data_IF_004735083448
#
_entry.id   IF_004735083448
#
_cell.length_a   1.000
_cell.length_b   1.000
_cell.length_c   1.000
_cell.angle_alpha   90.00
_cell.angle_beta   90.00
_cell.angle_gamma   90.00
#
_symmetry.space_group_name_H-M   'P 1'
#
loop_
_entity.id
_entity.type
_entity.pdbx_description
1 polymer ?
#
# COMPACT_ATOMS: atom_id res chain seq x y z
N UNK A 1 -18.17 6.91 26.27
CA UNK A 1 -17.07 6.58 25.74
C UNK A 1 -16.71 8.23 24.95
N UNK A 2 -15.67 8.30 24.89
CA UNK A 2 -15.35 9.54 24.22
C UNK A 2 -15.72 9.81 22.77
N UNK A 3 -16.17 10.54 22.38
CA UNK A 3 -16.68 10.67 20.89
C UNK A 3 -15.73 10.55 19.58
N UNK A 4 -14.25 10.95 20.49
CA UNK A 4 -13.20 10.99 19.76
C UNK A 4 -12.72 9.34 19.29
N UNK A 5 -12.70 8.33 20.53
CA UNK A 5 -12.74 6.98 20.40
C UNK A 5 -13.97 6.29 19.36
N UNK A 6 -14.79 6.92 19.46
CA UNK A 6 -15.76 6.31 18.99
C UNK A 6 -15.29 5.96 17.60
N UNK A 7 -15.16 7.22 16.73
CA UNK A 7 -14.47 7.36 15.42
C UNK A 7 -13.32 6.71 15.09
N UNK A 8 -12.16 6.45 16.00
CA UNK A 8 -11.21 4.82 15.59
C UNK A 8 -11.83 3.87 15.96
N UNK A 9 -12.95 3.73 16.81
CA UNK A 9 -13.56 1.93 17.00
C UNK A 9 -14.10 1.78 15.49
N UNK A 10 -15.04 3.09 15.26
CA UNK A 10 -15.72 2.65 14.27
C UNK A 10 -14.91 2.45 12.87
N UNK A 11 -13.99 2.79 12.64
CA UNK A 11 -12.82 2.72 11.93
C UNK A 11 -12.49 1.34 11.65
N UNK A 12 -11.42 0.89 12.74
CA UNK A 12 -11.02 -0.34 13.41
C UNK A 12 -11.86 -1.39 13.25
N UNK A 13 -12.99 -1.55 13.32
CA UNK A 13 -14.11 -2.44 13.19
C UNK A 13 -14.97 -2.42 12.21
N UNK A 14 -14.90 -1.49 11.29
CA UNK A 14 -15.22 -1.55 9.76
C UNK A 14 -16.67 -1.04 9.96
N UNK A 15 -17.03 -0.48 10.80
CA UNK A 15 -18.33 0.26 10.38
C UNK A 15 -17.73 1.67 9.86
N UNK A 16 -17.06 2.43 9.64
CA UNK A 16 -16.28 3.61 9.01
C UNK A 16 -15.22 3.22 7.68
N UNK A 17 -15.62 3.68 6.42
CA UNK A 17 -14.41 3.60 5.73
C UNK A 17 -13.20 4.22 5.86
N UNK A 18 -11.91 4.33 4.90
CA UNK A 18 -10.94 5.48 5.24
C UNK A 18 -10.80 6.78 4.79
N UNK A 19 -12.01 6.72 3.71
CA UNK A 19 -12.16 8.28 3.20
C UNK A 19 -12.79 8.83 4.73
N UNK A 20 -13.80 8.27 5.66
CA UNK A 20 -14.58 9.26 6.64
C UNK A 20 -13.20 9.38 7.64
N UNK A 21 -12.80 8.23 8.15
CA UNK A 21 -11.28 8.40 8.67
C UNK A 21 -10.61 9.85 8.63
N UNK A 22 -9.68 9.55 7.18
CA UNK A 22 -8.68 10.38 6.42
C UNK A 22 -10.02 11.95 7.00
N UNK A 23 -11.14 12.05 6.61
CA UNK A 23 -11.91 13.49 6.44
C UNK A 23 -11.57 13.79 8.66
N UNK A 24 -11.88 13.08 9.51
CA UNK A 24 -11.94 13.27 10.36
C UNK A 24 -10.56 13.51 10.87
N UNK A 25 -9.57 12.49 10.40
CA UNK A 25 -8.07 13.14 10.64
C UNK A 25 -7.49 14.31 10.70
N UNK A 26 -8.16 14.79 9.90
CA UNK A 26 -7.64 16.23 8.86
C UNK A 26 -8.54 17.59 9.35
N UNK A 27 -9.30 16.98 9.43
CA UNK A 27 -10.24 18.26 10.05
C UNK A 27 -11.02 18.26 11.59
N UNK A 28 -10.96 17.29 12.22
CA UNK A 28 -11.15 17.30 13.45
C UNK A 28 -9.96 17.18 14.63
N UNK A 29 -10.06 18.50 15.35
CA UNK A 29 -9.01 19.16 16.48
C UNK A 29 -8.83 17.79 17.90
N UNK A 30 -9.71 17.30 18.02
CA UNK A 30 -10.30 16.42 18.85
C UNK A 30 -9.18 15.02 18.60
N UNK A 31 -9.10 14.55 17.31
CA UNK A 31 -8.76 13.53 17.27
C UNK A 31 -7.37 14.21 16.66
N UNK A 32 -6.85 15.12 16.33
CA UNK A 32 -5.77 15.46 15.99
C UNK A 32 -4.63 15.21 17.72
N UNK A 33 -5.16 15.65 18.31
CA UNK A 33 -5.12 15.98 19.83
C UNK A 33 -5.24 14.57 20.38
N UNK A 34 -5.94 13.60 20.10
CA UNK A 34 -5.82 12.13 20.35
C UNK A 34 -4.56 11.36 20.09
N UNK A 35 -4.56 11.75 18.50
CA UNK A 35 -3.35 11.09 18.28
C UNK A 35 -1.94 11.66 18.23
N UNK A 36 -1.81 13.14 18.90
CA UNK A 36 -0.88 13.14 19.13
C UNK A 36 -0.35 13.15 20.63
N UNK A 37 -1.46 12.47 21.37
CA UNK A 37 -1.49 11.93 22.90
C UNK A 37 -0.18 11.11 23.06
N UNK A 38 0.63 10.91 23.74
CA UNK A 38 1.71 9.85 23.61
C UNK A 38 1.31 8.15 23.85
N UNK A 39 1.35 7.27 22.85
CA UNK A 39 1.54 6.34 22.53
C UNK A 39 2.57 5.69 23.65
N UNK A 40 3.02 5.51 25.19
CA UNK A 40 3.62 4.58 25.77
C UNK A 40 4.31 3.51 25.57
N UNK A 41 4.63 3.26 23.92
CA UNK A 41 5.66 2.14 23.73
C UNK A 41 6.57 2.25 24.54
N UNK A 42 6.90 0.96 25.18
CA UNK A 42 8.39 1.42 26.13
C UNK A 42 9.47 1.70 25.32
N UNK A 43 9.64 0.79 24.30
CA UNK A 43 10.45 0.91 22.90
C UNK A 43 10.54 2.05 22.22
N UNK A 44 9.64 2.84 22.40
CA UNK A 44 9.51 4.13 21.66
C UNK A 44 9.42 5.57 22.59
N UNK A 45 9.37 5.56 23.96
CA UNK A 45 9.34 6.10 24.68
C UNK A 45 10.66 7.62 24.62
N UNK A 46 11.54 7.32 24.01
CA UNK A 46 12.68 8.26 23.51
C UNK A 46 12.27 8.94 22.47
N UNK A 47 11.52 8.66 21.35
CA UNK A 47 11.14 9.08 20.30
C UNK A 47 10.27 9.81 19.95
N UNK A 48 9.43 10.92 20.90
CA UNK A 48 8.70 11.21 20.76
C UNK A 48 7.71 10.96 19.88
N UNK A 49 6.97 9.79 20.06
CA UNK A 49 6.22 8.87 18.81
C UNK A 49 4.88 8.91 19.31
N UNK A 50 4.24 9.81 17.99
CA UNK A 50 2.65 9.93 17.99
C UNK A 50 2.41 9.39 16.66
N UNK A 51 1.00 8.99 16.85
CA UNK A 51 0.30 8.58 14.93
C UNK A 51 0.01 9.54 14.10
N UNK A 52 -0.25 11.25 14.81
CA UNK A 52 -0.76 11.94 13.89
C UNK A 52 0.53 12.00 13.43
N UNK A 53 1.48 12.35 13.67
CA UNK A 53 2.86 12.77 12.87
C UNK A 53 3.71 11.54 11.91
N UNK A 54 3.28 10.66 12.89
CA UNK A 54 3.75 9.24 12.00
C UNK A 54 3.13 9.07 10.16
N UNK A 55 1.38 9.18 10.70
CA UNK A 55 0.88 8.95 9.26
C UNK A 55 0.99 10.08 8.40
N UNK A 56 0.94 11.57 9.08
CA UNK A 56 1.72 12.55 8.32
C UNK A 56 3.18 11.99 7.40
N UNK A 57 4.26 11.55 7.90
CA UNK A 57 5.45 11.35 7.62
C UNK A 57 5.40 10.35 6.31
N UNK A 58 4.40 9.21 6.74
CA UNK A 58 4.90 7.84 6.18
C UNK A 58 3.66 7.73 4.78
N UNK A 59 2.09 7.94 5.12
CA UNK A 59 1.46 8.03 4.10
C UNK A 59 0.87 9.26 3.54
N UNK A 60 1.50 10.20 3.92
CA UNK A 60 1.33 11.78 3.63
C UNK A 60 -0.29 12.16 2.78
N UNK A 61 -1.10 12.94 3.81
CA UNK A 61 -2.16 12.42 3.14
C UNK A 61 -2.31 13.90 2.13
N UNK A 62 -1.64 14.36 2.18
CA UNK A 62 -1.45 15.33 0.66
C UNK A 62 -0.65 14.81 -0.80
N UNK A 63 -0.34 13.60 -0.58
CA UNK A 63 0.41 12.88 -1.50
C UNK A 63 -0.65 11.45 -1.99
N UNK A 64 -1.29 11.38 -1.16
CA UNK A 64 -1.73 9.77 -1.08
C UNK A 64 -3.77 10.26 -0.24
N UNK A 65 -4.46 9.60 -1.11
CA UNK A 65 -6.08 9.65 -0.48
C UNK A 65 -6.32 8.76 0.84
N UNK A 66 -5.48 7.82 0.83
CA UNK A 66 -5.41 7.07 1.63
C UNK A 66 -6.08 5.84 1.03
N UNK A 67 -6.92 5.91 -0.14
CA UNK A 67 -7.85 5.00 -0.58
C UNK A 67 -6.81 2.98 -0.97
N UNK A 68 -5.29 3.15 -0.78
CA UNK A 68 -5.21 2.38 -1.26
C UNK A 68 -4.70 0.92 -0.50
N UNK A 69 -4.24 -0.16 -0.43
CA UNK A 69 -4.18 -1.52 -0.09
C UNK A 69 -3.18 -1.21 0.96
N UNK A 70 -2.06 -0.50 1.11
CA UNK A 70 -1.26 -0.15 1.72
C UNK A 70 -1.51 0.87 3.08
N UNK A 71 -2.33 1.89 2.85
CA UNK A 71 -2.43 2.88 3.56
C UNK A 71 -3.53 2.53 4.68
N UNK A 72 -5.17 2.03 4.00
CA UNK A 72 -5.91 1.02 4.57
C UNK A 72 -5.12 0.11 5.76
N UNK A 73 -4.30 -0.81 5.31
CA UNK A 73 -3.64 -1.61 6.06
C UNK A 73 -2.76 -0.94 7.41
N UNK A 74 -2.27 -0.02 7.28
CA UNK A 74 -1.17 0.99 7.70
C UNK A 74 -1.71 1.54 9.03
N UNK A 75 -3.17 2.22 8.69
CA UNK A 75 -3.94 2.89 9.59
C UNK A 75 -4.93 1.95 10.36
N UNK A 76 -5.04 1.29 9.78
CA UNK A 76 -5.97 0.14 10.64
C UNK A 76 -5.26 -0.84 11.86
N UNK A 77 -3.81 -1.22 11.63
CA UNK A 77 -3.00 -1.81 11.84
C UNK A 77 -2.67 -1.08 13.01
N UNK A 78 -1.77 0.06 12.98
CA UNK A 78 -1.54 1.22 13.92
C UNK A 78 -2.53 1.61 15.14
N UNK A 79 -3.99 2.32 14.84
CA UNK A 79 -5.04 2.00 15.06
C UNK A 79 -5.05 1.24 16.03
N UNK A 80 -5.39 0.26 15.68
CA UNK A 80 -5.34 -1.35 16.67
C UNK A 80 -4.52 -1.61 17.35
N UNK A 81 -3.46 -1.50 17.29
CA UNK A 81 -2.16 -1.67 18.18
C UNK A 81 -2.44 0.16 19.42
N UNK A 82 -3.18 0.96 18.93
CA UNK A 82 -3.11 2.20 19.91
C UNK A 82 -4.47 1.88 20.99
N UNK A 83 -5.27 1.23 20.00
CA UNK A 83 -6.79 0.79 20.80
C UNK A 83 -5.75 -0.04 22.30
N UNK A 84 -5.23 -1.28 21.90
CA UNK A 84 -4.42 -2.55 22.49
C UNK A 84 -3.75 -1.84 23.77
N UNK A 85 -2.82 -0.44 23.37
CA UNK A 85 -1.60 -0.21 24.16
C UNK A 85 -2.08 0.50 24.99
N UNK A 86 -3.56 1.09 24.86
CA UNK A 86 -4.37 2.43 25.78
C UNK A 86 -5.20 1.15 26.87
N UNK A 87 -5.14 -0.13 26.31
CA UNK A 87 -6.66 -1.17 27.37
C UNK A 87 -7.95 -0.67 26.65
N UNK A 88 -8.01 -0.30 25.46
CA UNK A 88 -9.79 0.17 24.96
C UNK A 88 -9.94 -0.96 24.05
N UNK A 89 -11.15 -1.82 24.69
CA UNK A 89 -11.57 -2.44 24.06
C UNK A 89 -12.82 -2.57 23.17
N UNK A 90 -12.75 -3.57 21.53
CA UNK A 90 -13.20 -3.08 20.97
C UNK A 90 -13.34 -4.29 19.90
N UNK A 91 -14.10 -4.18 19.15
CA UNK A 91 -14.15 -5.82 18.45
C UNK A 91 -12.82 -6.07 17.26
N UNK A 92 -12.32 -7.26 17.00
CA UNK A 92 -11.48 -7.76 16.41
C UNK A 92 -12.06 -8.40 15.62
N UNK A 93 -12.88 -8.34 14.83
CA UNK A 93 -12.99 -9.51 13.62
C UNK A 93 -13.06 -9.46 12.85
N UNK A 94 -13.05 -7.74 12.30
CA UNK A 94 -12.15 -6.69 11.20
C UNK A 94 -11.22 -7.15 10.27
N UNK A 95 -11.05 -8.13 10.34
CA UNK A 95 -9.07 -8.61 9.52
C UNK A 95 -9.14 -8.68 8.43
N UNK A 96 -9.97 -7.49 7.56
CA UNK A 96 -10.45 -7.30 5.77
C UNK A 96 -9.26 -6.89 5.29
N UNK A 97 -8.11 -5.89 6.07
CA UNK A 97 -7.21 -4.81 5.38
C UNK A 97 -5.78 -5.29 5.95
N UNK A 98 -6.19 -6.59 6.85
CA UNK A 98 -4.70 -6.66 6.91
C UNK A 98 -4.78 -8.75 6.42
N UNK A 99 -6.19 -8.82 5.92
CA UNK A 99 -5.95 -10.21 4.32
C UNK A 99 -6.05 -9.91 3.02
N UNK A 100 -6.32 -8.42 2.71
CA UNK A 100 -6.09 -7.93 1.93
C UNK A 100 -4.41 -7.42 1.55
N UNK A 101 -4.21 -6.90 2.26
CA UNK A 101 -2.68 -6.50 2.40
C UNK A 101 -1.42 -7.63 2.10
N UNK A 102 -2.07 -8.67 2.83
CA UNK A 102 -0.74 -10.00 3.00
C UNK A 102 -1.35 -10.95 1.71
N UNK A 103 -2.88 -10.57 0.92
CA UNK A 103 -3.02 -11.25 -0.09
C UNK A 103 -2.16 -10.76 -1.44
N UNK A 104 -1.85 -9.26 -1.05
CA UNK A 104 -0.76 -9.02 -2.46
C UNK A 104 -0.15 -9.01 -2.21
N UNK A 105 0.79 -9.25 -0.96
CA UNK A 105 2.08 -9.27 -0.90
C UNK A 105 2.23 -10.64 -1.34
N UNK A 106 1.34 -11.66 -1.28
CA UNK A 106 1.47 -13.40 -1.66
C UNK A 106 1.77 -13.35 -2.97
N UNK A 107 0.69 -12.52 -3.77
CA UNK A 107 0.64 -12.75 -5.06
C UNK A 107 2.02 -11.80 -6.12
N UNK A 108 2.67 -11.14 -5.38
CA UNK A 108 3.60 -9.85 -6.39
C UNK A 108 4.83 -10.91 -6.44
N UNK A 109 5.06 -10.67 -7.64
CA UNK A 109 7.14 -11.25 -7.35
C UNK A 109 7.86 -10.58 -7.26
N UNK A 110 9.20 -10.87 -6.83
CA UNK A 110 10.13 -9.68 -6.18
C UNK A 110 10.53 -8.93 -7.23
N UNK A 111 10.01 -8.37 -8.55
CA UNK A 111 10.62 -7.62 -9.57
C UNK A 111 9.20 -6.20 -9.72
N UNK A 112 8.25 -6.91 -8.98
CA UNK A 112 7.08 -5.74 -8.87
C UNK A 112 6.21 -5.15 -7.60
N UNK A 113 6.12 -3.72 -7.18
CA UNK A 113 5.57 -3.65 -6.11
C UNK A 113 4.03 -2.56 -6.53
N UNK A 114 3.18 -3.41 -6.25
CA UNK A 114 2.12 -2.59 -6.79
C UNK A 114 1.30 -2.09 -5.33
N UNK A 115 1.82 -2.17 -4.50
CA UNK A 115 0.96 -1.69 -2.97
C UNK A 115 0.48 -0.08 -2.86
N UNK A 116 1.62 0.38 -3.54
CA UNK A 116 1.20 1.60 -3.53
C UNK A 116 0.00 2.01 -4.46
N UNK A 117 0.24 1.03 -5.65
CA UNK A 117 -1.41 1.36 -6.85
C UNK A 117 -2.75 0.86 -6.35
N UNK A 118 -3.41 1.56 -6.00
CA UNK A 118 -4.85 1.42 -5.60
C UNK A 118 -5.79 0.77 -6.67
N UNK A 119 -5.57 1.38 -7.92
CA UNK A 119 -5.91 0.79 -8.73
C UNK A 119 -6.57 -0.94 -9.46
N UNK A 120 -5.02 -1.12 -9.61
CA UNK A 120 -4.66 -2.41 -10.06
C UNK A 120 -4.76 -3.03 -8.72
N UNK A 121 -4.77 -3.21 -6.92
CA UNK A 121 -4.67 -3.81 -6.31
C UNK A 121 -6.32 -4.03 -5.74
N UNK A 122 -6.90 -2.87 -5.84
CA UNK A 122 -8.17 -3.46 -5.68
C UNK A 122 -8.75 -4.13 -6.64
N UNK A 123 -8.32 -4.25 -7.82
CA UNK A 123 -9.00 -4.90 -9.24
C UNK A 123 -8.48 -6.03 -9.11
N UNK A 124 -7.66 -6.65 -8.99
CA UNK A 124 -7.53 -7.82 -8.26
C UNK A 124 -7.80 -8.48 -7.20
N UNK A 125 -8.24 -8.24 -6.08
CA UNK A 125 -9.04 -8.41 -5.15
C UNK A 125 -10.50 -8.45 -6.08
N UNK A 126 -10.95 -7.87 -6.06
CA UNK A 126 -11.97 -7.58 -6.61
C UNK A 126 -12.61 -8.91 -7.84
N UNK A 127 -11.52 -8.72 -8.44
CA UNK A 127 -11.72 -10.10 -9.83
C UNK A 127 -11.50 -11.20 -9.06
N UNK A 128 -11.19 -11.84 -8.42
CA UNK A 128 -10.73 -13.18 -7.56
C UNK A 128 -11.91 -13.58 -7.02
N UNK A 129 -11.60 -14.63 -7.46
CA UNK A 129 -13.46 -15.77 -7.17
C UNK A 129 -13.46 -16.09 -5.63
N UNK A 130 -14.55 -16.05 -5.22
CA UNK A 130 -14.37 -15.38 -3.71
C UNK A 130 -14.80 -17.03 -3.07
N UNK A 131 -15.07 -18.30 -3.85
CA UNK A 131 -15.27 -19.82 -3.33
C UNK A 131 -13.89 -20.51 -3.32
N UNK A 132 -12.79 -19.85 -3.67
CA UNK A 132 -11.49 -20.72 -3.82
C UNK A 132 -10.73 -20.50 -2.49
N UNK A 133 -10.38 -21.34 -2.05
CA UNK A 133 -9.44 -21.86 -0.61
C UNK A 133 -8.13 -20.55 -0.98
N UNK A 134 -7.33 -20.44 -0.16
CA UNK A 134 -6.68 -18.91 0.29
C UNK A 134 -5.40 -19.44 -1.02
N UNK A 135 -4.64 -20.95 -1.11
CA UNK A 135 -3.88 -21.51 -1.87
C UNK A 135 -4.27 -21.13 -3.29
N UNK A 136 -5.83 -21.62 -3.79
CA UNK A 136 -6.13 -21.42 -5.21
C UNK A 136 -6.04 -19.69 -5.24
N UNK A 137 -6.95 -19.08 -4.31
CA UNK A 137 -7.00 -17.50 -4.87
C UNK A 137 -5.18 -17.39 -4.89
N UNK A 138 -4.41 -17.22 -4.41
CA UNK A 138 -3.14 -16.90 -4.67
C UNK A 138 -2.16 -17.59 -5.91
N UNK A 139 -2.38 -18.42 -6.10
CA UNK A 139 -2.02 -18.93 -7.48
C UNK A 139 -3.12 -18.17 -8.73
N UNK A 140 -4.40 -17.73 -8.38
CA UNK A 140 -5.09 -17.34 -9.31
C UNK A 140 -4.28 -15.50 -9.66
N UNK A 141 -4.21 -14.89 -8.29
CA UNK A 141 -3.65 -13.79 -8.44
C UNK A 141 -2.46 -13.65 -8.84
N UNK A 142 -1.32 -14.30 -8.83
CA UNK A 142 -0.10 -14.99 -9.70
C UNK A 142 -0.61 -15.13 -10.97
N UNK A 143 -1.41 -15.67 -11.37
CA UNK A 143 -2.14 -15.26 -13.26
C UNK A 143 -2.11 -14.39 -13.52
N UNK A 144 -3.33 -14.09 -13.00
CA UNK A 144 -3.56 -12.43 -13.01
C UNK A 144 -2.34 -11.27 -13.30
N UNK A 145 -1.40 -11.06 -12.15
CA UNK A 145 -0.07 -10.86 -12.16
C UNK A 145 0.35 -10.86 -13.66
N UNK A 146 0.55 -11.97 -14.03
CA UNK A 146 1.42 -11.90 -14.99
C UNK A 146 0.71 -11.71 -16.81
N UNK A 147 -0.37 -11.46 -16.59
CA UNK A 147 -1.51 -11.28 -17.72
C UNK A 147 -1.48 -10.14 -17.34
N UNK A 148 -1.21 -8.84 -16.47
CA UNK A 148 -1.34 -7.58 -16.55
C UNK A 148 0.19 -6.70 -16.83
N UNK A 149 1.35 -7.85 -16.14
CA UNK A 149 2.71 -6.50 -16.00
C UNK A 149 2.94 -7.82 -17.08
N UNK A 150 3.27 -7.51 -18.14
CA UNK A 150 3.98 -8.28 -19.71
C UNK A 150 5.55 -7.70 -19.97
N UNK A 151 5.96 -8.39 -20.16
CA UNK A 151 7.41 -8.22 -20.62
C UNK A 151 7.82 -9.00 -22.00
N UNK A 152 8.88 -8.45 -22.93
CA UNK A 152 9.19 -9.36 -24.19
C UNK A 152 9.75 -10.15 -23.80
N UNK A 153 11.29 -10.33 -23.29
CA UNK A 153 12.00 -11.93 -22.98
C UNK A 153 12.26 -11.99 -21.35
N UNK A 154 12.56 -11.06 -20.65
CA UNK A 154 12.77 -11.00 -19.00
C UNK A 154 12.28 -9.98 -18.47
N UNK A 155 12.10 -10.13 -16.92
CA UNK A 155 11.28 -9.32 -16.13
C UNK A 155 12.52 -8.31 -16.08
N UNK A 156 12.24 -7.14 -15.75
CA UNK A 156 13.39 -6.18 -15.16
C UNK A 156 14.29 -6.69 -13.72
N UNK A 157 15.40 -6.55 -13.73
CA UNK A 157 16.22 -6.62 -12.84
C UNK A 157 16.77 -4.83 -12.20
N UNK A 158 15.80 -5.06 -11.40
CA UNK A 158 15.86 -3.52 -10.95
C UNK A 158 17.37 -3.76 -9.75
N UNK A 159 17.78 -2.40 -9.68
CA UNK A 159 19.06 -1.77 -8.99
C UNK A 159 18.61 -1.34 -7.19
N UNK A 160 17.20 -0.88 -7.58
CA UNK A 160 16.55 -0.41 -6.39
C UNK A 160 15.22 -0.94 -6.32
N UNK A 161 14.58 -0.34 -5.74
CA UNK A 161 13.16 -0.70 -5.53
C UNK A 161 12.46 -0.87 -6.73
N UNK A 162 11.09 -1.88 -7.25
CA UNK A 162 10.25 -1.67 -8.12
C UNK A 162 9.85 -0.43 -8.70
N UNK A 163 9.81 -0.12 -9.76
CA UNK A 163 9.51 1.50 -10.53
C UNK A 163 8.44 0.71 -12.08
N UNK A 164 7.83 -0.26 -11.93
CA UNK A 164 7.10 -0.67 -12.93
C UNK A 164 6.04 0.48 -13.35
N UNK A 165 6.30 1.28 -14.33
CA UNK A 165 5.72 2.24 -14.64
C UNK A 165 3.45 2.08 -14.92
N UNK A 166 2.69 2.44 -14.86
CA UNK A 166 1.13 2.27 -15.12
C UNK A 166 0.54 3.80 -15.26
N UNK A 167 -0.04 3.57 -16.69
CA UNK A 167 -0.56 5.26 -16.98
C UNK A 167 -1.84 4.50 -17.16
N UNK A 168 -2.54 5.65 -16.72
CA UNK A 168 -4.44 5.80 -16.78
C UNK A 168 -4.97 4.04 -15.99
N UNK A 169 -4.60 3.41 -14.74
CA UNK A 169 -4.41 2.25 -14.56
C UNK A 169 -3.84 1.06 -15.41
N UNK A 170 -3.01 0.91 -16.41
CA UNK A 170 -2.73 0.08 -17.41
C UNK A 170 -1.02 -0.22 -17.47
N UNK A 171 -0.34 -0.88 -16.72
CA UNK A 171 0.80 -1.19 -16.62
C UNK A 171 1.54 -1.12 -18.05
N UNK A 172 2.39 -0.43 -18.75
CA UNK A 172 3.26 -0.57 -19.48
C UNK A 172 4.01 -1.92 -19.69
N UNK A 173 4.31 -2.40 -20.94
CA UNK A 173 5.43 -3.97 -21.59
C UNK A 173 6.77 -3.36 -20.71
N UNK A 174 7.35 -4.14 -20.37
CA UNK A 174 8.45 -3.85 -20.18
C UNK A 174 9.48 -4.53 -21.52
N UNK A 175 10.13 -3.88 -22.12
CA UNK A 175 11.51 -4.42 -23.45
C UNK A 175 12.35 -4.70 -22.95
N UNK A 176 13.28 -4.23 -22.19
CA UNK A 176 14.59 -4.34 -21.70
C UNK A 176 15.35 -3.22 -21.07
N UNK A 177 16.62 -3.69 -20.30
CA UNK A 177 17.54 -2.34 -19.78
C UNK A 177 18.54 -2.73 -20.49
N UNK A 178 19.48 -1.38 -19.92
CA UNK A 178 20.47 -0.97 -20.49
C UNK A 178 21.58 -0.53 -19.49
N UNK A 179 22.79 -0.84 -18.86
CA UNK A 179 23.69 0.36 -18.15
C UNK A 179 24.36 1.22 -19.23
N UNK A 180 23.80 2.62 -18.61
CA UNK A 180 24.50 3.84 -19.28
C UNK A 180 26.40 3.59 -19.95
N UNK A 181 26.70 2.69 -18.66
CA UNK A 181 28.47 2.51 -19.40
C UNK A 181 29.10 2.01 -18.64
N UNK A 182 30.19 1.41 -18.66
CA UNK A 182 31.25 0.68 -17.70
C UNK A 182 31.53 1.18 -16.50
N UNK A 183 31.50 2.54 -16.43
CA UNK A 183 31.60 3.09 -15.18
C UNK A 183 30.53 4.28 -14.71
N UNK A 184 29.22 3.99 -15.62
CA UNK A 184 28.36 4.75 -15.42
C UNK A 184 27.60 3.87 -14.23
N UNK A 185 26.95 4.37 -12.78
CA UNK A 185 26.20 3.96 -12.37
C UNK A 185 24.84 3.85 -12.64
N UNK A 186 24.24 4.60 -13.35
CA UNK A 186 23.00 4.35 -14.37
C UNK A 186 23.03 3.12 -14.82
N UNK A 187 21.25 2.81 -14.51
CA UNK A 187 20.96 1.67 -15.35
C UNK A 187 19.42 2.43 -15.78
N UNK A 188 19.19 2.23 -17.12
CA UNK A 188 17.53 2.69 -17.85
C UNK A 188 16.95 1.19 -17.96
N UNK A 189 15.41 1.46 -17.78
CA UNK A 189 14.78 0.80 -17.81
C UNK A 189 13.10 0.98 -19.11
N UNK A 190 13.53 0.14 -19.85
CA UNK A 190 12.80 0.69 -21.26
C UNK A 190 11.57 -0.04 -21.16
N UNK A 191 9.97 1.03 -21.42
CA UNK A 191 8.63 0.31 -21.18
C UNK A 191 8.32 0.67 -22.53
N UNK A 192 7.31 0.17 -22.84
CA UNK A 192 6.20 0.79 -23.77
C UNK A 192 4.94 0.77 -23.64
N UNK A 193 3.91 1.29 -24.28
CA UNK A 193 2.45 1.25 -24.09
C UNK A 193 2.13 0.17 -25.26
N UNK A 194 1.56 -0.83 -24.75
CA UNK A 194 1.61 -2.06 -25.98
C UNK A 194 0.09 -1.40 -27.13
N UNK A 195 -0.55 -0.33 -26.93
CA UNK A 195 -1.47 0.07 -27.64
C UNK A 195 -1.03 1.34 -28.80
N UNK A 196 0.11 2.52 -28.53
CA UNK A 196 0.37 3.48 -28.45
C UNK A 196 2.04 3.17 -29.17
N UNK A 197 2.79 2.38 -28.59
CA UNK A 197 4.38 1.94 -28.58
C UNK A 197 4.75 3.11 -28.17
N UNK A 198 4.73 4.32 -27.43
CA UNK A 198 4.95 5.12 -26.81
C UNK A 198 5.96 4.74 -25.89
N UNK A 199 7.58 5.49 -25.74
CA UNK A 199 8.52 4.72 -24.90
C UNK A 199 8.37 5.32 -23.89
N UNK A 200 8.77 4.91 -22.34
CA UNK A 200 8.45 5.24 -21.62
C UNK A 200 9.91 4.77 -20.67
N UNK A 201 10.72 5.59 -19.78
CA UNK A 201 12.16 5.54 -19.50
C UNK A 201 12.73 5.55 -17.85
N UNK A 202 12.56 4.64 -17.28
CA UNK A 202 12.97 4.43 -15.92
C UNK A 202 14.43 4.45 -15.59
N UNK A 203 15.18 5.77 -14.83
CA UNK A 203 16.50 5.58 -14.38
C UNK A 203 16.90 5.62 -13.16
N UNK A 204 17.39 4.32 -13.16
CA UNK A 204 18.00 4.35 -11.45
C UNK A 204 19.47 4.08 -11.54
N UNK A 205 20.15 4.33 -9.94
CA UNK A 205 21.30 4.80 -10.06
C UNK A 205 21.82 3.51 -8.49
N UNK A 206 23.46 3.33 -9.14
CA UNK A 206 23.67 2.08 -7.84
C UNK A 206 24.26 2.81 -6.28
#
# INVERSE_FOLDING_TARGET
MNQELQIIIDYVEGKSDIKDFRKEFLNNPSIKKLLESKICIEAFKSYNYNLFDYFNKRINPLRNDWDNVYSKYVVWYDLKLFLDYNHIAYDRSNQKYQDDYSYILDIQPSWLDISVDQSICNKIIAECPKDLSKTKRIAWGKARIKELFKYDKTYPRWIQDPEWPIINGKPLVFSHQKKAGKDDERVYYYFYDPDTKEETIITQMY
#
